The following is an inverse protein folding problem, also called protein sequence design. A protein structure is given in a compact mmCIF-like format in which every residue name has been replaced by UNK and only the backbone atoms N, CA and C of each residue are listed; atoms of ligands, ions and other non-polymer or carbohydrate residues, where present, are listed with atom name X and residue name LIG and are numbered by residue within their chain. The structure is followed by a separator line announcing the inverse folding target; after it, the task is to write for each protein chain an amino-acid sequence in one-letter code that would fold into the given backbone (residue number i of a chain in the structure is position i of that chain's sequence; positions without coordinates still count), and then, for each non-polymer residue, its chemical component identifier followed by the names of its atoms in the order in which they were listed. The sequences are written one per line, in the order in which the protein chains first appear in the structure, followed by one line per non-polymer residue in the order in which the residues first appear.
data_IF_395570699578
#
_entry.id   IF_395570699578
#
_cell.length_a   1.000
_cell.length_b   1.000
_cell.length_c   1.000
_cell.angle_alpha   90.00
_cell.angle_beta   90.00
_cell.angle_gamma   90.00
#
_symmetry.space_group_name_H-M   'P 1'
#
loop_
_entity.id
_entity.type
_entity.pdbx_description
1 polymer ?
#
# COMPACT_ATOMS: atom_id res chain seq x y z
N UNK A 1 -4.65 -0.32 14.54
CA UNK A 1 -4.95 -1.06 13.41
C UNK A 1 -4.83 -0.34 12.40
N UNK A 2 -4.20 -0.38 11.11
CA UNK A 2 -3.99 0.32 10.03
C UNK A 2 -4.80 -0.48 8.51
N UNK A 3 -5.32 -0.06 8.11
CA UNK A 3 -6.34 -0.54 7.27
C UNK A 3 -6.03 -0.07 5.83
N UNK A 4 -5.98 -0.77 4.80
CA UNK A 4 -6.18 -0.69 3.19
C UNK A 4 -7.51 0.13 2.67
N UNK A 5 -8.08 0.69 2.22
CA UNK A 5 -9.29 1.14 2.46
C UNK A 5 -9.43 1.06 0.92
N UNK A 6 -10.18 0.33 -0.18
CA UNK A 6 -11.17 0.09 -1.68
C UNK A 6 -12.27 1.17 -1.07
N UNK A 7 -12.22 2.18 -2.23
CA UNK A 7 -13.77 2.68 -2.39
C UNK A 7 -13.73 2.55 -3.54
N UNK A 8 -15.24 1.84 -4.13
CA UNK A 8 -15.59 1.57 -4.86
C UNK A 8 -16.95 2.66 -5.42
N UNK A 9 -16.85 3.00 -7.09
CA UNK A 9 -18.26 3.71 -7.49
C UNK A 9 -19.06 2.25 -8.11
N UNK A 10 -20.29 2.31 -7.32
CA UNK A 10 -21.31 1.34 -8.19
C UNK A 10 -21.62 2.26 -9.53
N UNK A 11 -21.42 1.71 -10.50
CA UNK A 11 -22.00 2.11 -11.94
C UNK A 11 -23.77 2.67 -11.70
N UNK A 12 -24.24 3.13 -12.48
CA UNK A 12 -25.41 3.74 -12.31
C UNK A 12 -26.53 2.35 -12.81
N UNK A 13 -27.79 1.96 -11.94
CA UNK A 13 -27.67 1.15 -13.02
C UNK A 13 -29.70 1.71 -13.83
N UNK A 14 -29.01 1.32 -14.92
CA UNK A 14 -30.33 2.06 -16.42
C UNK A 14 -31.34 1.72 -15.78
N UNK A 15 -32.46 2.06 -14.88
CA UNK A 15 -33.89 1.83 -14.94
C UNK A 15 -34.46 2.99 -15.88
N UNK A 16 -35.16 2.30 -17.10
CA UNK A 16 -35.83 3.36 -18.20
C UNK A 16 -37.25 3.38 -17.03
N UNK A 17 -37.38 4.48 -16.38
CA UNK A 17 -38.61 5.48 -16.63
C UNK A 17 -38.81 6.11 -15.38
N UNK A 18 -39.06 7.51 -15.72
CA UNK A 18 -39.94 8.54 -15.06
C UNK A 18 -38.82 8.98 -14.05
N UNK A 19 -37.90 10.13 -14.39
CA UNK A 19 -36.96 11.09 -13.54
C UNK A 19 -37.00 10.38 -11.73
N UNK A 20 -35.83 9.93 -12.30
CA UNK A 20 -35.13 9.35 -10.73
C UNK A 20 -33.56 10.07 -11.04
N UNK A 21 -33.45 10.93 -9.75
CA UNK A 21 -32.32 11.14 -9.26
C UNK A 21 -31.15 9.59 -9.27
N UNK A 22 -30.40 9.66 -10.11
CA UNK A 22 -29.16 8.54 -10.18
C UNK A 22 -28.40 8.80 -8.93
N UNK A 23 -28.94 8.39 -7.77
CA UNK A 23 -27.84 8.26 -6.70
C UNK A 23 -26.46 7.55 -6.89
N UNK A 24 -25.32 7.53 -7.19
CA UNK A 24 -24.59 6.80 -7.42
C UNK A 24 -23.70 6.44 -5.91
N UNK A 25 -23.85 5.13 -5.06
CA UNK A 25 -23.60 4.86 -3.95
C UNK A 25 -21.82 4.19 -4.17
N UNK A 26 -21.67 5.34 -3.34
CA UNK A 26 -20.52 4.66 -2.91
C UNK A 26 -19.81 3.95 -1.40
N UNK A 27 -19.42 2.81 -1.89
CA UNK A 27 -19.26 1.73 -0.99
C UNK A 27 -17.71 1.63 -0.75
N UNK A 28 -17.46 1.85 0.58
CA UNK A 28 -16.09 1.63 0.79
C UNK A 28 -15.31 0.42 1.58
N UNK A 29 -14.55 -0.23 1.17
CA UNK A 29 -14.21 -2.20 1.75
C UNK A 29 -13.18 -1.83 2.19
N UNK A 30 -12.80 -2.41 3.91
CA UNK A 30 -11.33 -2.52 3.92
C UNK A 30 -10.75 -3.75 3.16
N UNK A 31 -9.70 -3.77 2.52
CA UNK A 31 -9.45 -4.79 1.59
C UNK A 31 -8.10 -5.23 2.56
N UNK A 32 -7.22 -4.54 3.32
CA UNK A 32 -6.20 -5.86 4.07
C UNK A 32 -6.13 -4.67 5.53
N UNK A 33 -5.91 -5.21 6.51
CA UNK A 33 -5.89 -5.15 8.11
C UNK A 33 -4.02 -5.54 7.91
N UNK A 34 -3.34 -4.66 8.80
CA UNK A 34 -2.06 -4.94 9.44
C UNK A 34 -1.90 -4.98 10.52
N UNK A 35 -1.16 -6.25 10.74
CA UNK A 35 -1.14 -6.25 12.34
C UNK A 35 0.11 -5.71 12.50
N UNK A 36 0.83 -6.03 13.34
CA UNK A 36 2.11 -5.09 13.42
C UNK A 36 3.66 -5.45 13.20
N UNK A 37 3.61 -7.05 13.37
CA UNK A 37 4.64 -7.86 12.55
C UNK A 37 4.90 -7.14 10.93
N UNK A 38 3.26 -7.17 10.29
CA UNK A 38 3.30 -6.89 8.61
C UNK A 38 3.31 -5.70 8.25
N UNK A 39 3.59 -4.87 9.75
CA UNK A 39 4.19 -3.53 9.11
C UNK A 39 2.76 -2.28 9.84
N UNK A 40 3.16 -1.39 10.07
CA UNK A 40 2.39 0.22 10.64
C UNK A 40 2.69 1.34 9.97
N UNK A 41 1.16 2.23 10.09
CA UNK A 41 1.17 3.46 9.43
C UNK A 41 1.41 3.44 7.69
N UNK A 42 0.63 2.38 7.57
CA UNK A 42 0.41 2.22 5.24
C UNK A 42 -0.37 3.43 5.07
N UNK A 43 -0.01 4.40 5.11
CA UNK A 43 -0.37 5.83 4.98
C UNK A 43 0.25 6.26 3.39
N UNK A 44 1.18 5.21 2.73
CA UNK A 44 1.89 6.13 1.92
C UNK A 44 1.26 6.33 0.39
N UNK A 45 1.67 6.33 -0.57
CA UNK A 45 1.14 6.39 -2.12
C UNK A 45 1.34 5.03 -2.58
N UNK A 46 0.33 4.66 -2.85
CA UNK A 46 0.30 3.33 -3.26
C UNK A 46 0.51 3.09 -5.17
N UNK A 47 0.94 2.11 -5.70
CA UNK A 47 1.73 1.71 -6.64
C UNK A 47 0.87 0.64 -7.32
N UNK A 48 0.24 0.53 -8.97
CA UNK A 48 -0.36 -0.77 -9.02
C UNK A 48 0.18 -1.06 -10.59
N UNK A 49 0.26 -2.57 -10.54
CA UNK A 49 0.83 -3.57 -11.96
C UNK A 49 -0.55 -3.38 -12.72
N UNK A 50 -0.05 -3.84 -13.96
CA UNK A 50 -1.04 -4.65 -14.64
C UNK A 50 -1.45 -5.87 -14.51
N UNK A 51 -1.25 -6.48 -13.32
CA UNK A 51 -1.85 -7.75 -13.06
C UNK A 51 -2.95 -7.11 -12.14
N UNK A 52 -2.75 -6.22 -11.47
CA UNK A 52 -3.78 -5.52 -10.34
C UNK A 52 -3.26 -5.62 -9.35
N UNK A 53 -1.79 -5.82 -8.93
CA UNK A 53 -0.97 -5.88 -7.52
C UNK A 53 -1.01 -4.86 -7.33
N UNK A 54 -1.02 -4.65 -5.84
CA UNK A 54 -0.95 -3.20 -5.28
C UNK A 54 0.23 -3.03 -4.09
N UNK A 55 1.13 -2.38 -4.66
CA UNK A 55 2.24 -2.19 -3.87
C UNK A 55 2.58 -0.85 -2.54
N UNK A 56 3.28 -1.22 -1.68
CA UNK A 56 3.05 0.02 -0.93
C UNK A 56 3.90 0.33 0.31
N UNK A 57 4.45 0.83 1.37
CA UNK A 57 4.70 0.93 2.19
C UNK A 57 4.23 1.47 3.45
N UNK A 58 4.62 0.47 4.80
CA UNK A 58 4.58 0.90 5.76
C UNK A 58 5.60 1.68 6.74
N UNK A 59 4.90 2.86 7.55
CA UNK A 59 6.72 3.89 8.21
C UNK A 59 7.07 2.64 9.55
N UNK A 60 6.58 2.15 9.99
CA UNK A 60 7.08 1.50 11.19
C UNK A 60 6.60 0.35 10.93
N UNK A 61 6.95 -0.83 12.05
CA UNK A 61 6.66 -2.42 11.85
C UNK A 61 7.64 -3.34 11.33
N UNK A 62 7.01 -4.65 10.74
CA UNK A 62 7.65 -5.04 10.43
C UNK A 62 8.64 -6.14 11.27
N UNK A 63 9.44 -6.77 10.86
CA UNK A 63 10.15 -7.90 11.56
C UNK A 63 11.53 -6.76 12.82
N UNK A 64 12.26 -5.86 11.92
CA UNK A 64 13.05 -4.93 12.92
C UNK A 64 12.64 -3.72 13.12
N UNK A 65 11.16 -3.34 12.93
CA UNK A 65 10.46 -2.17 13.54
C UNK A 65 10.99 -1.04 12.17
N UNK A 66 11.84 -1.17 11.21
CA UNK A 66 12.19 -0.27 10.18
C UNK A 66 11.16 0.37 9.36
N UNK A 67 9.80 -0.44 9.02
CA UNK A 67 8.77 -0.41 8.38
C UNK A 67 9.54 -1.05 7.02
N UNK A 68 8.07 -1.47 6.37
CA UNK A 68 8.04 -2.62 5.21
C UNK A 68 7.78 -2.39 3.80
N UNK A 69 8.20 -2.72 3.22
CA UNK A 69 7.29 -3.15 1.57
C UNK A 69 6.56 -4.01 1.63
N UNK A 70 5.32 -3.88 1.03
CA UNK A 70 4.43 -4.85 0.88
C UNK A 70 3.53 -5.06 -0.58
N UNK A 71 3.04 -6.03 -0.80
CA UNK A 71 2.07 -6.41 -2.02
C UNK A 71 0.99 -7.04 -1.42
N UNK A 72 -0.21 -6.67 -2.35
CA UNK A 72 -1.15 -7.08 -2.16
C UNK A 72 -1.76 -7.90 -3.48
N UNK A 73 -1.79 -8.95 -3.62
CA UNK A 73 -2.39 -9.40 -4.92
C UNK A 73 -3.55 -10.14 -4.68
N UNK A 74 -4.67 -9.57 -5.72
CA UNK A 74 -6.38 -9.83 -5.65
C UNK A 74 -6.49 -11.48 -5.73
N UNK A 75 -7.18 -11.98 -5.04
CA UNK A 75 -7.52 -12.91 -5.38
C UNK A 75 -9.51 -13.48 -5.76
N UNK A 76 -9.76 -14.69 -5.68
CA UNK A 76 -11.39 -14.82 -6.01
C UNK A 76 -11.98 -14.33 -4.85
N UNK A 77 -11.43 -14.71 -3.70
CA UNK A 77 -11.75 -14.64 -2.12
C UNK A 77 -11.88 -13.47 -1.91
N UNK A 78 -10.62 -12.48 -2.33
CA UNK A 78 -10.38 -11.16 -1.53
C UNK A 78 -8.79 -11.37 -1.84
N UNK A 79 -8.05 -11.08 -1.23
CA UNK A 79 -6.60 -9.90 -0.88
C UNK A 79 -5.80 -10.85 -0.54
N UNK A 80 -4.60 -11.38 -1.03
CA UNK A 80 -3.34 -11.94 0.07
C UNK A 80 -2.22 -11.01 -0.13
N UNK A 81 -1.78 -11.16 0.79
CA UNK A 81 -1.06 -9.87 1.25
C UNK A 81 0.19 -11.00 1.34
N UNK A 82 1.59 -10.24 1.04
CA UNK A 82 2.92 -10.83 0.64
C UNK A 82 4.03 -9.65 1.26
N UNK A 83 4.57 -9.81 2.01
CA UNK A 83 5.77 -8.72 2.79
C UNK A 83 6.88 -9.31 2.01
N UNK A 84 7.32 -7.95 0.95
CA UNK A 84 8.67 -8.26 0.19
C UNK A 84 9.91 -7.78 0.81
N UNK A 85 9.84 -6.29 1.77
CA UNK A 85 10.99 -6.30 2.24
C UNK A 85 10.79 -5.84 3.64
N UNK A 86 11.66 -6.04 4.56
CA UNK A 86 11.26 -5.48 6.56
C UNK A 86 12.66 -4.74 6.31
N UNK A 87 12.57 -3.41 7.10
CA UNK A 87 13.94 -2.47 6.85
C UNK A 87 14.48 -2.56 8.62
N UNK A 88 15.64 -2.67 8.13
CA UNK A 88 16.38 -2.74 9.59
C UNK A 88 16.32 -1.67 10.48
N UNK A 89 16.19 -0.41 9.93
CA UNK A 89 16.62 1.44 10.18
C UNK A 89 18.11 1.55 10.30
N UNK A 90 18.87 0.34 9.81
CA UNK A 90 20.29 0.41 9.56
C UNK A 90 21.23 1.02 8.29
N UNK A 91 21.77 0.47 8.03
CA UNK A 91 22.90 0.71 6.46
C UNK A 91 21.65 0.64 5.52
N UNK A 92 20.62 -0.23 5.55
CA UNK A 92 19.92 -0.37 4.49
C UNK A 92 18.34 0.23 4.18
N UNK A 93 18.04 1.62 5.94
CA UNK A 93 17.56 2.64 5.79
C UNK A 93 16.55 2.18 6.42
N UNK A 94 15.31 2.87 6.45
CA UNK A 94 14.14 2.96 7.31
C UNK A 94 13.38 3.62 7.38
N UNK A 95 11.99 4.06 7.88
CA UNK A 95 10.24 5.05 7.74
C UNK A 95 10.35 5.30 5.83
N UNK A 96 10.10 4.35 5.17
CA UNK A 96 9.93 4.79 3.73
C UNK A 96 8.40 5.79 3.85
N UNK A 97 8.34 6.89 4.10
CA UNK A 97 7.03 7.66 3.89
C UNK A 97 6.31 7.90 2.32
N UNK A 98 7.00 7.42 1.63
CA UNK A 98 7.09 7.75 -0.01
C UNK A 98 6.34 7.16 -0.18
N UNK A 99 6.10 5.87 0.01
CA UNK A 99 5.58 4.57 -0.95
C UNK A 99 6.95 4.31 -1.76
N UNK A 100 6.56 3.57 -2.83
CA UNK A 100 7.20 2.91 -3.98
C UNK A 100 6.89 3.59 -5.59
N UNK A 101 7.29 3.20 -6.37
CA UNK A 101 7.16 3.33 -7.74
C UNK A 101 7.43 1.85 -8.57
N UNK A 102 6.94 1.61 -9.20
CA UNK A 102 7.16 -0.03 -10.25
C UNK A 102 8.17 0.74 -11.85
N UNK A 103 8.72 -0.12 -11.87
CA UNK A 103 8.94 0.19 -13.65
C UNK A 103 8.54 -0.89 -14.26
N UNK A 104 8.47 -1.23 -15.58
CA UNK A 104 8.09 -2.14 -16.56
C UNK A 104 8.26 -3.74 -16.70
N UNK A 105 9.71 -3.64 -15.35
CA UNK A 105 10.17 -4.56 -15.25
C UNK A 105 9.93 -5.35 -13.81
N UNK A 106 9.19 -5.01 -13.09
CA UNK A 106 8.53 -5.26 -12.25
C UNK A 106 9.73 -4.92 -11.07
N UNK A 107 10.55 -3.85 -10.86
CA UNK A 107 11.48 -3.62 -10.32
C UNK A 107 10.99 -2.45 -9.23
N UNK A 108 10.55 -2.23 -7.94
CA UNK A 108 9.95 -1.39 -7.22
C UNK A 108 11.49 -0.23 -6.95
N UNK A 109 10.44 1.00 -6.71
CA UNK A 109 12.00 1.98 -6.15
C UNK A 109 11.54 2.88 -5.15
N UNK A 110 12.42 3.45 -4.27
CA UNK A 110 11.80 4.15 -2.97
C UNK A 110 12.47 4.83 -2.55
N UNK A 111 12.16 5.62 -1.21
CA UNK A 111 13.41 6.34 -0.65
C UNK A 111 12.85 5.68 0.38
N UNK A 112 13.94 5.93 1.75
CA UNK A 112 13.96 5.88 2.71
C UNK A 112 14.40 7.46 3.54
N UNK A 113 13.55 7.61 4.95
CA UNK A 113 14.11 9.09 5.60
C UNK A 113 15.14 8.34 6.47
N UNK A 114 15.39 7.38 7.14
CA UNK A 114 16.01 7.15 7.87
C UNK A 114 17.30 6.31 7.77
N UNK A 115 18.89 6.24 8.35
CA UNK A 115 19.66 4.91 7.83
C UNK A 115 20.65 5.33 6.67
N UNK A 116 20.60 4.46 5.81
CA UNK A 116 21.56 4.31 4.53
C UNK A 116 23.14 4.09 4.72
N UNK A 117 24.01 4.14 3.80
CA UNK A 117 25.11 3.72 4.10
C UNK A 117 26.34 5.15 4.05
N UNK A 118 25.63 6.18 3.55
CA UNK A 118 26.00 7.09 3.00
C UNK A 118 26.80 8.15 4.59
N UNK A 119 26.83 8.01 5.39
CA UNK A 119 27.27 8.82 6.91
C UNK A 119 25.91 10.18 6.59
N UNK A 120 25.13 10.19 6.40
CA UNK A 120 23.94 11.61 6.46
C UNK A 120 23.24 11.09 7.73
N UNK A 121 23.43 11.78 9.02
CA UNK A 121 22.65 11.99 9.94
C UNK A 121 21.27 12.51 9.48
N UNK A 122 20.51 11.54 9.72
CA UNK A 122 18.84 11.69 9.22
C UNK A 122 18.63 10.82 7.91
N UNK A 123 19.38 10.35 7.26
CA UNK A 123 18.87 9.45 6.09
C UNK A 123 19.87 9.93 4.90
N UNK A 124 19.97 8.93 3.72
CA UNK A 124 20.43 8.63 2.77
C UNK A 124 19.44 9.17 1.44
#
# INVERSE_FOLDING_TARGET
MNALIRIKNAAPVFVIALSLVTATATTTDVIFSFEEDEGEYADTDLETDSAGNIYGTTVLGGEFGGGTVFQLTPTPTGWEHALLYSFTGGVDGGEPYKGVTIDRRGNLYGTAVTGGSGGCEGGC
#
